data_IF_716572924699
#
_entry.id   IF_716572924699
#
_cell.length_a   1.000
_cell.length_b   1.000
_cell.length_c   1.000
_cell.angle_alpha   90.00
_cell.angle_beta   90.00
_cell.angle_gamma   90.00
#
_symmetry.space_group_name_H-M   'P 1'
#
loop_
_entity.id
_entity.type
_entity.pdbx_description
1 polymer ?
#
# COMPACT_ATOMS: atom_id res chain seq x y z
N UNK A 1 15.19 11.13 4.99
CA UNK A 1 14.82 9.30 4.67
C UNK A 1 13.73 8.92 4.71
N UNK A 2 13.86 7.72 3.94
CA UNK A 2 12.82 7.01 3.46
C UNK A 2 12.03 6.04 4.47
N UNK A 3 11.08 5.83 4.79
CA UNK A 3 10.73 4.86 5.94
C UNK A 3 10.09 3.82 4.68
N UNK A 4 10.10 2.65 5.31
CA UNK A 4 9.92 1.28 4.10
C UNK A 4 8.64 0.32 5.47
N UNK A 5 7.89 0.07 4.07
CA UNK A 5 7.40 -0.57 5.57
C UNK A 5 6.50 -1.72 4.47
N UNK A 6 6.87 -3.14 5.48
CA UNK A 6 6.54 -4.77 5.27
C UNK A 6 5.28 -4.82 4.85
N UNK A 7 4.73 -6.15 4.55
CA UNK A 7 2.93 -6.11 3.71
C UNK A 7 2.25 -6.17 5.56
N UNK A 8 2.93 -6.63 6.48
CA UNK A 8 2.35 -6.44 7.97
C UNK A 8 2.10 -4.99 8.32
N UNK A 9 3.16 -4.21 8.08
CA UNK A 9 3.12 -3.05 8.61
C UNK A 9 2.21 -2.07 7.74
N UNK A 10 2.17 -2.18 6.42
CA UNK A 10 1.37 -1.61 5.76
C UNK A 10 -0.13 -1.71 6.13
N UNK A 11 -0.57 -3.03 6.40
CA UNK A 11 -2.00 -3.84 6.38
C UNK A 11 -2.36 -2.97 7.23
N UNK A 12 -1.32 -2.96 8.81
CA UNK A 12 -1.87 -2.18 10.08
C UNK A 12 -1.65 -0.65 9.66
N UNK A 13 -1.35 -0.07 8.60
CA UNK A 13 -1.33 1.18 8.53
C UNK A 13 -2.72 1.73 8.27
N UNK A 14 -3.01 0.76 7.04
CA UNK A 14 -4.16 0.93 6.28
C UNK A 14 -5.41 0.06 7.50
N UNK A 15 -5.09 -0.44 8.01
CA UNK A 15 -6.34 -1.08 8.47
C UNK A 15 -7.08 -2.26 8.00
N UNK A 16 -6.40 -3.14 7.14
CA UNK A 16 -6.47 -3.80 6.62
C UNK A 16 -6.18 -5.22 6.68
N UNK A 17 -6.54 -6.44 6.07
CA UNK A 17 -5.56 -7.80 6.21
C UNK A 17 -4.87 -7.78 5.14
N UNK A 18 -3.45 -8.86 5.24
CA UNK A 18 -2.23 -9.16 4.98
C UNK A 18 -2.73 -9.11 3.16
N UNK A 19 -3.97 -10.30 3.40
CA UNK A 19 -4.61 -11.46 2.04
C UNK A 19 -5.02 -9.80 1.12
N UNK A 20 -6.12 -8.63 1.35
CA UNK A 20 -5.89 -7.58 0.53
C UNK A 20 -4.74 -6.98 -0.13
N UNK A 21 -3.45 -6.41 0.82
CA UNK A 21 -2.53 -6.48 0.33
C UNK A 21 -2.03 -7.09 -0.73
N UNK A 22 -1.80 -8.53 -0.31
CA UNK A 22 -1.38 -9.14 -1.33
C UNK A 22 -2.60 -9.30 -2.74
N UNK A 23 -3.59 -9.48 -2.74
CA UNK A 23 -4.94 -9.18 -3.81
C UNK A 23 -4.04 -8.05 -4.84
N UNK A 24 -3.90 -6.75 -3.86
CA UNK A 24 -3.79 -5.55 -4.79
C UNK A 24 -2.39 -5.81 -5.31
N UNK A 25 -1.32 -6.32 -5.43
CA UNK A 25 0.02 -6.37 -5.72
C UNK A 25 -0.46 -7.74 -6.63
N UNK A 26 -1.08 -8.45 -6.81
CA UNK A 26 -1.12 -9.26 -7.80
C UNK A 26 -2.27 -8.51 -9.37
N UNK A 27 -3.06 -7.51 -8.40
CA UNK A 27 -3.61 -6.67 -9.59
C UNK A 27 -3.05 -5.72 -9.86
N UNK A 28 -1.75 -5.69 -9.52
CA UNK A 28 -0.90 -4.34 -9.98
C UNK A 28 -1.90 -3.00 -9.16
N UNK A 29 -2.55 -3.25 -8.88
CA UNK A 29 -3.18 -2.11 -7.90
C UNK A 29 -2.40 -0.76 -7.09
N UNK A 30 -1.17 -1.61 -6.84
CA UNK A 30 -0.63 -0.79 -5.66
C UNK A 30 0.90 -1.27 -6.10
N UNK A 31 1.52 -0.09 -5.75
CA UNK A 31 3.08 -0.66 -5.60
C UNK A 31 4.47 -0.77 -5.04
N UNK A 32 4.98 -2.22 -4.85
CA UNK A 32 5.61 -2.40 -4.03
C UNK A 32 6.75 -2.76 -4.46
N UNK A 33 8.11 -2.82 -3.61
CA UNK A 33 9.09 -3.15 -4.43
C UNK A 33 9.78 -4.62 -3.45
N UNK A 34 10.13 -5.48 -4.49
CA UNK A 34 10.29 -6.82 -3.48
C UNK A 34 12.06 -6.92 -3.40
N UNK A 35 12.33 -7.07 -2.32
CA UNK A 35 13.79 -7.10 -1.96
C UNK A 35 14.04 -8.02 -1.25
N UNK A 36 15.02 -8.80 -1.88
CA UNK A 36 15.14 -10.35 -0.69
C UNK A 36 14.18 -11.01 -0.72
N UNK A 37 13.32 -11.16 -1.60
CA UNK A 37 12.43 -12.10 -1.57
C UNK A 37 11.06 -11.43 -1.01
N UNK A 38 11.17 -9.84 0.07
CA UNK A 38 10.33 -9.76 0.46
C UNK A 38 9.65 -8.56 0.22
N UNK A 39 8.70 -8.35 0.43
CA UNK A 39 7.26 -7.04 0.02
C UNK A 39 8.25 -5.66 0.79
N UNK A 40 8.53 -4.73 0.23
CA UNK A 40 8.74 -3.46 1.09
C UNK A 40 7.86 -2.69 0.40
N UNK A 41 7.21 -1.24 1.07
CA UNK A 41 6.78 -0.07 0.12
C UNK A 41 7.20 1.04 0.89
N UNK A 42 7.38 2.04 0.33
CA UNK A 42 7.72 3.05 0.55
C UNK A 42 6.50 3.69 1.42
N UNK A 43 6.57 4.55 2.75
CA UNK A 43 5.30 5.08 2.89
C UNK A 43 5.11 6.04 2.24
N UNK A 44 5.86 7.12 1.88
CA UNK A 44 6.02 8.03 1.20
C UNK A 44 4.89 7.60 -0.34
N UNK A 45 5.44 7.32 -0.94
CA UNK A 45 4.49 6.30 -1.97
C UNK A 45 2.86 6.08 -2.10
N UNK A 46 2.75 5.44 -0.64
CA UNK A 46 1.72 4.82 -0.20
C UNK A 46 1.14 6.23 0.42
N UNK A 47 1.34 6.97 1.04
CA UNK A 47 0.34 8.14 1.59
C UNK A 47 0.23 8.81 -0.02
N UNK A 48 0.72 8.92 -0.97
CA UNK A 48 0.61 9.54 -2.44
C UNK A 48 -0.56 8.65 -2.63
N UNK A 49 -0.02 7.29 -3.11
CA UNK A 49 -1.47 6.69 -3.38
C UNK A 49 -2.89 6.75 -2.63
N UNK A 50 -2.74 7.00 -1.58
CA UNK A 50 -3.98 6.82 -0.69
C UNK A 50 -4.42 8.28 -0.75
N UNK A 51 -4.06 9.40 -1.32
CA UNK A 51 -4.36 10.61 -1.58
C UNK A 51 -5.32 10.58 -3.30
N UNK A 52 -4.88 9.76 -3.96
CA UNK A 52 -5.11 9.64 -5.66
C UNK A 52 -6.26 8.60 -5.12
N UNK A 53 -6.50 7.62 -4.24
CA UNK A 53 -7.90 7.02 -4.10
C UNK A 53 -8.89 7.86 -3.86
N UNK A 54 -8.23 8.89 -2.32
CA UNK A 54 -9.40 9.66 -1.79
C UNK A 54 -9.66 10.14 -2.74
N UNK A 55 -9.41 11.00 -3.50
CA UNK A 55 -9.79 11.93 -4.57
C UNK A 55 -10.85 11.11 -5.42
N UNK A 56 -10.66 9.74 -6.12
CA UNK A 56 -11.11 9.17 -7.01
C UNK A 56 -12.62 8.73 -6.04
N UNK A 57 -12.44 8.32 -4.66
CA UNK A 57 -13.66 7.70 -4.13
C UNK A 57 -14.62 8.38 -3.10
N UNK A 58 -14.27 10.33 -3.19
CA UNK A 58 -14.92 10.97 -2.84
C UNK A 58 -16.23 11.62 -2.96
N UNK A 59 -16.91 11.43 -3.66
CA UNK A 59 -18.33 11.35 -3.96
C UNK A 59 -19.01 10.25 -2.82
N UNK A 60 -18.19 9.66 -1.77
CA UNK A 60 -19.28 8.58 -0.90
C UNK A 60 -19.54 8.59 0.04
N UNK A 61 -18.65 10.20 -0.03
CA UNK A 61 -19.12 10.69 0.97
C UNK A 61 -19.33 11.24 2.11
#
# INVERSE_FOLDING_TARGET
MRKLLDVDDLAKYLKLKKQTIYNWLNQKKISGMKIGGVWRFDKHEIDKWLKAQSRNAKQTK
#
